data_IF_030116248990
#
_entry.id   IF_030116248990
#
_cell.length_a   1.000
_cell.length_b   1.000
_cell.length_c   1.000
_cell.angle_alpha   90.00
_cell.angle_beta   90.00
_cell.angle_gamma   90.00
#
_symmetry.space_group_name_H-M   'P 1'
#
loop_
_entity.id
_entity.type
_entity.pdbx_description
1 polymer ?
#
# COMPACT_ATOMS: atom_id res chain seq x y z
N UNK A 1 -18.98 -30.26 -6.30
CA UNK A 1 -19.66 -28.62 -6.39
C UNK A 1 -18.45 -28.02 -5.64
N UNK A 2 -18.66 -28.07 -4.48
CA UNK A 2 -17.63 -28.12 -3.06
C UNK A 2 -16.42 -28.06 -3.17
N UNK A 3 -16.06 -29.14 -3.31
CA UNK A 3 -14.29 -29.94 -4.01
C UNK A 3 -13.80 -29.03 -4.75
N UNK A 4 -14.49 -28.71 -5.69
CA UNK A 4 -13.75 -27.40 -6.63
C UNK A 4 -13.42 -26.33 -6.21
N UNK A 5 -14.42 -25.55 -5.08
CA UNK A 5 -13.98 -24.61 -4.57
C UNK A 5 -12.95 -24.13 -3.57
N UNK A 6 -12.49 -25.71 -3.03
CA UNK A 6 -10.88 -25.45 -2.01
C UNK A 6 -9.87 -26.27 -2.39
N UNK A 7 -9.89 -26.33 -4.06
CA UNK A 7 -8.23 -27.08 -4.64
C UNK A 7 -7.61 -25.74 -4.48
N UNK A 8 -6.37 -26.37 -3.73
CA UNK A 8 -4.79 -25.66 -3.34
C UNK A 8 -4.17 -25.92 -4.79
N UNK A 9 -3.12 -24.88 -4.87
CA UNK A 9 -1.81 -25.51 -5.48
C UNK A 9 -0.74 -25.65 -4.60
N UNK A 10 -0.11 -26.95 -5.13
CA UNK A 10 1.49 -27.38 -4.53
C UNK A 10 1.72 -26.49 -4.76
N UNK A 11 3.07 -26.58 -3.55
CA UNK A 11 4.05 -25.33 -2.94
C UNK A 11 4.65 -25.92 -4.22
N UNK A 12 5.06 -27.33 -5.04
CA UNK A 12 6.11 -27.79 -5.91
C UNK A 12 5.74 -26.96 -6.85
N UNK A 13 4.13 -26.90 -7.29
CA UNK A 13 3.94 -26.32 -8.53
C UNK A 13 4.08 -25.06 -8.91
N UNK A 14 3.68 -24.53 -7.81
CA UNK A 14 4.23 -22.58 -7.49
C UNK A 14 5.75 -22.55 -8.13
N UNK A 15 6.39 -23.20 -7.73
CA UNK A 15 7.70 -23.54 -7.35
C UNK A 15 8.29 -23.77 -8.83
N UNK A 16 7.79 -24.31 -9.35
CA UNK A 16 7.97 -25.19 -10.77
C UNK A 16 7.66 -23.72 -12.14
N UNK A 17 6.45 -23.49 -11.61
CA UNK A 17 5.86 -22.02 -12.47
C UNK A 17 6.86 -21.07 -12.56
N UNK A 18 7.61 -20.92 -11.28
CA UNK A 18 8.32 -20.14 -10.95
C UNK A 18 9.32 -19.61 -11.76
N UNK A 19 10.15 -20.96 -11.92
CA UNK A 19 11.31 -21.39 -12.27
C UNK A 19 11.40 -21.79 -13.92
N UNK A 20 10.11 -21.79 -14.40
CA UNK A 20 10.39 -21.54 -15.85
C UNK A 20 10.99 -20.97 -16.98
N UNK A 21 11.83 -21.25 -17.81
CA UNK A 21 12.76 -20.19 -18.30
C UNK A 21 12.35 -18.98 -19.23
N UNK A 22 10.79 -19.28 -19.62
CA UNK A 22 10.71 -17.67 -20.28
C UNK A 22 9.80 -16.99 -19.26
N UNK A 23 9.62 -17.51 -17.62
CA UNK A 23 9.19 -16.74 -16.81
C UNK A 23 10.36 -16.40 -15.58
N UNK A 24 11.49 -16.84 -15.91
CA UNK A 24 12.44 -17.13 -14.93
C UNK A 24 13.37 -15.47 -14.88
N UNK A 25 13.05 -15.02 -13.16
CA UNK A 25 13.96 -13.65 -12.84
C UNK A 25 14.82 -13.50 -12.74
N UNK A 26 15.93 -12.80 -12.77
CA UNK A 26 17.42 -12.91 -12.18
C UNK A 26 17.38 -12.06 -10.80
N UNK A 27 17.96 -13.35 -10.13
CA UNK A 27 18.82 -13.25 -8.52
C UNK A 27 19.73 -12.23 -8.23
N UNK A 28 19.41 -10.95 -7.96
CA UNK A 28 19.87 -9.50 -8.05
C UNK A 28 19.60 -9.16 -6.51
N UNK A 29 19.11 -9.48 -6.53
CA UNK A 29 18.35 -8.27 -5.16
C UNK A 29 19.21 -8.82 -3.32
N UNK A 30 19.79 -7.87 -3.37
CA UNK A 30 20.25 -8.06 -1.44
C UNK A 30 18.88 -8.01 -0.49
N UNK A 31 19.58 -8.13 0.74
CA UNK A 31 18.59 -7.86 2.03
C UNK A 31 18.10 -5.98 1.90
N UNK A 32 19.58 -5.20 1.51
CA UNK A 32 19.84 -3.86 1.31
C UNK A 32 18.65 -3.21 0.06
N UNK A 33 19.02 -4.04 -0.86
CA UNK A 33 18.08 -3.31 -2.02
C UNK A 33 16.43 -3.87 -1.49
N UNK A 34 16.01 -5.20 -1.19
CA UNK A 34 14.80 -5.67 -0.18
C UNK A 34 14.31 -4.46 0.47
N UNK A 35 15.43 -4.30 1.49
CA UNK A 35 14.75 -3.11 2.35
C UNK A 35 14.54 -1.65 1.99
N UNK A 36 15.45 -1.24 1.23
CA UNK A 36 15.47 0.12 0.31
C UNK A 36 14.21 0.01 -0.61
N UNK A 37 13.59 -0.99 -1.44
CA UNK A 37 12.43 -1.23 -2.00
C UNK A 37 10.79 -1.15 -0.72
N UNK A 38 11.28 -1.63 0.25
CA UNK A 38 10.36 -1.57 1.18
C UNK A 38 10.01 -0.32 1.51
N UNK A 39 10.88 0.53 2.05
CA UNK A 39 11.09 1.95 2.66
C UNK A 39 10.14 2.63 1.16
N UNK A 40 11.09 2.57 -0.03
CA UNK A 40 10.31 3.10 -1.26
C UNK A 40 8.58 2.96 -1.37
N UNK A 41 8.76 1.76 -0.86
CA UNK A 41 6.96 1.48 -0.79
C UNK A 41 6.21 2.16 0.38
N UNK A 42 6.56 1.99 1.35
CA UNK A 42 5.96 2.36 2.27
C UNK A 42 5.96 4.29 2.41
N UNK A 43 7.14 4.74 2.19
CA UNK A 43 7.22 6.06 2.58
C UNK A 43 6.76 6.76 0.93
N UNK A 44 5.29 7.63 1.45
CA UNK A 44 4.38 7.92 0.94
C UNK A 44 3.37 9.39 1.01
N UNK A 45 2.39 9.22 0.47
CA UNK A 45 1.44 9.94 0.93
C UNK A 45 0.62 9.83 2.11
N UNK A 46 0.81 8.28 2.89
CA UNK A 46 0.56 8.16 4.36
C UNK A 46 0.64 8.97 4.78
N UNK A 47 2.17 9.05 5.11
CA UNK A 47 2.63 9.83 6.00
C UNK A 47 3.06 11.74 5.40
N UNK A 48 3.13 11.76 4.01
CA UNK A 48 2.89 13.19 3.36
C UNK A 48 2.24 13.92 3.93
N UNK A 49 0.48 13.12 3.55
CA UNK A 49 -0.62 14.03 3.86
C UNK A 49 -1.92 13.48 4.37
N UNK A 50 -2.22 12.26 4.73
CA UNK A 50 -3.16 11.06 5.45
C UNK A 50 -3.09 11.87 6.93
N UNK A 51 -1.65 12.20 6.89
CA UNK A 51 -1.30 12.49 9.09
C UNK A 51 -2.05 13.55 9.07
N UNK A 52 -2.10 14.76 8.14
CA UNK A 52 -2.81 15.76 8.46
C UNK A 52 -4.11 15.55 8.58
N UNK A 53 -4.82 14.68 7.85
CA UNK A 53 -6.77 14.02 8.09
C UNK A 53 -6.52 13.55 9.68
N UNK A 54 -5.70 12.41 9.68
CA UNK A 54 -5.41 12.02 10.99
C UNK A 54 -5.64 12.82 12.05
N UNK A 55 -4.66 14.18 12.05
CA UNK A 55 -4.75 14.76 13.36
C UNK A 55 -5.96 15.73 13.53
N UNK A 56 -6.63 16.57 12.41
CA UNK A 56 -7.41 16.96 12.44
C UNK A 56 -8.86 16.16 12.52
N UNK A 57 -9.16 15.26 11.50
CA UNK A 57 -10.57 14.64 11.55
C UNK A 57 -10.79 14.75 10.40
N UNK A 58 -12.00 14.20 10.12
CA UNK A 58 -12.79 14.38 8.85
C UNK A 58 -14.13 14.56 9.58
N UNK A 59 -14.84 14.40 8.24
CA UNK A 59 -16.78 14.78 8.40
C UNK A 59 -16.98 13.66 8.81
N UNK A 60 -16.71 12.23 9.17
CA UNK A 60 -17.16 11.09 9.53
C UNK A 60 -16.33 10.42 11.11
N UNK A 61 -15.06 11.17 11.36
CA UNK A 61 -13.90 10.63 12.08
C UNK A 61 -13.44 11.98 13.11
N UNK A 62 -13.58 11.42 14.36
CA UNK A 62 -12.92 12.74 15.24
C UNK A 62 -11.13 12.41 14.87
N UNK A 63 -10.86 13.60 15.15
CA UNK A 63 -9.21 13.65 14.77
C UNK A 63 -8.28 13.32 16.06
N UNK A 64 -6.96 13.03 15.99
CA UNK A 64 -6.44 12.38 17.13
C UNK A 64 -5.91 13.53 17.65
N UNK A 65 -5.04 14.64 17.08
CA UNK A 65 -5.05 15.63 17.70
C UNK A 65 -3.11 15.02 17.95
N UNK A 66 -2.76 15.43 19.33
CA UNK A 66 -0.58 15.33 19.52
C UNK A 66 -0.92 13.38 19.97
N UNK A 67 -2.32 13.14 20.32
CA UNK A 67 -2.22 11.72 20.01
C UNK A 67 -2.02 10.85 19.07
N UNK A 68 -1.83 11.56 17.95
CA UNK A 68 -1.50 10.88 16.54
C UNK A 68 -0.38 9.85 16.61
N UNK A 69 0.57 9.82 17.60
CA UNK A 69 1.75 9.03 17.91
C UNK A 69 1.26 7.96 18.49
N UNK A 70 0.65 7.46 19.35
CA UNK A 70 -0.20 6.16 19.85
C UNK A 70 -1.30 5.49 18.13
N UNK A 71 -1.30 6.65 17.78
CA UNK A 71 -2.56 6.14 16.29
C UNK A 71 -1.08 5.18 15.78
N UNK A 72 0.16 5.79 15.66
CA UNK A 72 1.13 5.23 15.03
C UNK A 72 1.47 3.83 14.93
N UNK A 73 1.80 3.95 16.43
CA UNK A 73 2.17 2.76 17.65
C UNK A 73 1.29 1.59 17.87
N UNK A 74 -0.22 2.10 17.26
CA UNK A 74 -1.39 1.08 17.11
C UNK A 74 -1.46 0.32 15.77
N UNK A 75 -1.10 1.15 14.40
CA UNK A 75 -1.14 1.19 13.47
C UNK A 75 0.31 0.32 12.79
N UNK A 76 1.12 0.75 13.52
CA UNK A 76 2.63 -0.24 12.97
C UNK A 76 2.78 -1.92 13.81
N UNK A 77 1.87 -1.11 15.09
CA UNK A 77 1.93 -2.92 15.74
C UNK A 77 1.01 -4.54 14.76
N UNK A 78 -0.12 -3.44 14.46
CA UNK A 78 -1.10 -4.23 13.52
C UNK A 78 0.28 -4.50 12.46
N UNK A 79 0.81 -4.05 11.84
CA UNK A 79 1.53 -4.36 11.12
C UNK A 79 2.26 -5.28 11.13
N UNK A 80 3.23 -4.96 12.15
CA UNK A 80 4.29 -6.10 12.36
C UNK A 80 3.86 -7.31 12.95
N UNK A 81 2.49 -7.90 12.99
CA UNK A 81 2.17 -8.92 13.85
C UNK A 81 1.69 -9.38 12.07
N UNK A 82 1.28 -8.98 11.26
CA UNK A 82 1.08 -9.11 9.71
C UNK A 82 2.15 -9.40 9.08
N UNK A 83 3.18 -8.60 9.07
CA UNK A 83 4.31 -8.02 7.95
C UNK A 83 5.31 -10.15 8.89
N UNK A 84 5.43 -10.18 9.98
CA UNK A 84 5.86 -11.39 10.63
C UNK A 84 5.10 -12.67 9.95
N UNK A 85 3.80 -12.93 9.93
CA UNK A 85 3.32 -13.87 9.33
C UNK A 85 3.56 -13.87 7.57
N UNK A 86 3.78 -12.60 6.73
CA UNK A 86 4.22 -12.53 5.60
C UNK A 86 5.32 -12.98 5.41
N UNK A 87 6.43 -12.48 6.47
CA UNK A 87 7.88 -13.63 6.48
C UNK A 87 7.91 -15.15 6.16
N UNK A 88 6.81 -15.51 6.88
CA UNK A 88 7.21 -16.99 7.25
C UNK A 88 6.67 -17.35 6.01
N UNK A 89 5.54 -17.29 5.10
CA UNK A 89 4.76 -17.05 4.41
C UNK A 89 5.66 -17.51 2.72
N UNK A 90 6.59 -15.55 2.82
CA UNK A 90 7.49 -15.64 1.96
C UNK A 90 8.75 -16.35 1.71
N UNK A 91 9.13 -16.74 2.87
CA UNK A 91 10.23 -17.76 2.71
C UNK A 91 10.02 -19.12 2.54
N UNK A 92 9.01 -19.44 2.85
CA UNK A 92 8.34 -21.14 2.16
C UNK A 92 7.72 -20.98 0.83
N UNK A 93 7.45 -19.93 0.25
CA UNK A 93 6.99 -20.09 -1.08
C UNK A 93 7.60 -18.52 -1.84
N UNK A 94 8.68 -18.71 -1.84
CA UNK A 94 9.11 -18.00 -2.74
C UNK A 94 8.82 -17.45 -4.13
N UNK A 95 7.75 -17.49 -4.35
CA UNK A 95 7.17 -17.09 -6.21
C UNK A 95 6.50 -15.55 -5.99
N UNK A 96 6.55 -14.79 -6.72
CA UNK A 96 5.63 -13.79 -7.10
C UNK A 96 3.85 -14.17 -6.94
N UNK A 97 3.54 -13.07 -6.22
CA UNK A 97 2.14 -13.16 -6.14
C UNK A 97 1.78 -12.92 -4.82
N UNK A 98 2.07 -12.98 -3.76
CA UNK A 98 1.82 -12.37 -2.02
C UNK A 98 1.24 -13.02 -1.88
N UNK A 99 -0.25 -12.31 -1.18
CA UNK A 99 -1.25 -12.94 -0.16
C UNK A 99 -1.94 -13.79 -1.23
N UNK A 100 -2.44 -13.59 -2.80
CA UNK A 100 -3.06 -14.28 -3.63
C UNK A 100 -2.69 -15.95 -3.74
N UNK A 101 -1.13 -15.92 -3.91
CA UNK A 101 -0.45 -16.94 -3.89
C UNK A 101 -0.43 -17.86 -2.57
N UNK A 102 -0.21 -17.19 -1.22
CA UNK A 102 -0.54 -17.73 -0.30
C UNK A 102 -1.70 -18.49 0.18
N UNK A 103 -2.67 -18.04 -0.38
CA UNK A 103 -3.76 -17.96 -0.22
C UNK A 103 -4.44 -19.31 -0.96
N UNK A 104 -3.65 -19.40 -2.43
CA UNK A 104 -3.99 -20.35 -3.28
C UNK A 104 -3.31 -22.19 -2.89
N UNK A 105 -2.12 -21.44 -2.05
CA UNK A 105 -1.09 -22.79 -1.49
C UNK A 105 -1.93 -23.53 -0.08
N UNK A 106 -3.01 -22.66 0.53
CA UNK A 106 -3.34 -22.83 1.71
C UNK A 106 -4.81 -23.12 2.22
N UNK A 107 -5.29 -21.78 1.32
CA UNK A 107 -7.08 -21.70 1.43
C UNK A 107 -7.87 -22.38 0.51
N UNK A 108 -7.29 -22.38 -0.72
CA UNK A 108 -8.01 -22.87 -2.09
C UNK A 108 -8.31 -21.89 -3.27
N UNK A 109 -8.67 -22.26 -3.96
CA UNK A 109 -9.15 -21.66 -5.27
C UNK A 109 -9.52 -20.64 -4.85
N UNK A 110 -11.01 -20.76 -4.52
CA UNK A 110 -11.91 -19.63 -4.18
C UNK A 110 -11.36 -18.55 -2.98
N UNK A 111 -11.19 -18.69 -2.47
CA UNK A 111 -10.36 -18.12 -1.32
C UNK A 111 -9.04 -16.64 -1.99
N UNK A 112 -8.12 -17.94 -2.71
CA UNK A 112 -7.62 -17.12 -3.48
C UNK A 112 -7.77 -16.23 -4.64
N UNK A 113 -9.28 -16.53 -5.10
CA UNK A 113 -9.81 -15.95 -5.64
C UNK A 113 -9.85 -14.22 -5.32
N UNK A 114 -10.82 -14.73 -4.49
CA UNK A 114 -11.30 -13.29 -3.48
C UNK A 114 -10.35 -12.22 -3.17
N UNK A 115 -8.83 -13.28 -2.47
CA UNK A 115 -8.06 -12.58 -2.08
C UNK A 115 -7.21 -11.67 -3.18
N UNK A 116 -7.06 -12.27 -4.25
CA UNK A 116 -6.47 -11.28 -5.78
C UNK A 116 -7.47 -10.33 -6.25
N UNK A 117 -9.20 -10.62 -6.09
CA UNK A 117 -9.82 -9.51 -6.52
C UNK A 117 -9.83 -8.58 -5.79
N UNK A 118 -9.83 -8.64 -4.38
CA UNK A 118 -9.41 -7.56 -3.40
C UNK A 118 -8.32 -6.84 -3.37
N UNK A 119 -7.43 -7.39 -3.32
CA UNK A 119 -6.19 -6.89 -4.01
C UNK A 119 -5.69 -5.99 -5.47
N UNK A 120 -6.66 -6.22 -6.44
CA UNK A 120 -6.63 -5.85 -7.50
C UNK A 120 -7.33 -4.59 -7.41
N UNK A 121 -8.58 -4.05 -6.28
CA UNK A 121 -8.90 -2.98 -5.91
C UNK A 121 -8.02 -2.51 -5.36
N UNK A 122 -7.36 -2.95 -4.06
CA UNK A 122 -6.90 -2.41 -2.80
C UNK A 122 -5.68 -1.55 -4.20
N UNK A 123 -4.37 -1.96 -4.81
CA UNK A 123 -3.58 -1.45 -5.23
C UNK A 123 -3.88 -0.24 -6.30
N UNK A 124 -5.06 -0.48 -7.10
CA UNK A 124 -6.01 0.56 -7.76
C UNK A 124 -6.72 1.65 -6.84
N UNK A 125 -7.11 1.56 -5.85
CA UNK A 125 -7.08 2.71 -5.07
C UNK A 125 -6.57 3.04 -4.04
N UNK A 126 -5.55 2.12 -3.79
CA UNK A 126 -4.04 3.13 -3.57
C UNK A 126 -3.23 3.96 -4.29
N UNK A 127 -3.67 3.45 -5.45
CA UNK A 127 -2.59 4.78 -6.80
C UNK A 127 -3.49 5.93 -6.70
N UNK A 128 -5.12 5.71 -6.11
CA UNK A 128 -5.77 7.07 -6.72
C UNK A 128 -5.38 7.79 -5.44
N UNK A 129 -5.29 7.48 -4.10
CA UNK A 129 -4.89 8.03 -3.15
C UNK A 129 -3.72 8.50 -3.10
N UNK A 130 -2.80 7.87 -3.71
CA UNK A 130 -1.33 8.09 -3.94
C UNK A 130 -0.98 9.18 -4.74
N UNK A 131 -1.95 8.91 -5.79
CA UNK A 131 -2.13 10.53 -6.88
C UNK A 131 -2.52 11.85 -6.18
N UNK A 132 -3.45 11.45 -5.52
CA UNK A 132 -4.21 12.72 -5.31
C UNK A 132 -3.71 13.15 -4.17
N UNK A 133 -2.78 12.55 -3.30
CA UNK A 133 -2.01 13.09 -2.43
C UNK A 133 -0.64 13.84 -2.96
N UNK A 134 -0.17 13.18 -4.09
CA UNK A 134 0.90 13.93 -5.00
C UNK A 134 0.31 15.51 -5.51
N UNK A 135 -0.75 15.29 -5.91
CA UNK A 135 -1.11 16.75 -6.39
C UNK A 135 -1.37 17.59 -5.09
N UNK A 136 -1.63 17.30 -3.79
CA UNK A 136 -2.02 18.25 -3.01
C UNK A 136 -0.64 19.11 -2.49
N UNK A 137 0.43 18.22 -2.80
CA UNK A 137 2.43 18.00 -2.86
C UNK A 137 2.65 19.55 -3.94
N UNK A 138 2.26 18.66 -4.95
CA UNK A 138 2.16 19.71 -6.30
C UNK A 138 1.54 21.06 -6.47
N UNK A 139 0.40 21.31 -6.07
CA UNK A 139 -0.22 22.65 -5.65
C UNK A 139 0.65 23.15 -4.76
N UNK A 140 0.88 22.76 -3.85
CA UNK A 140 2.09 23.44 -2.45
C UNK A 140 2.99 24.14 -2.73
N UNK A 141 3.98 23.34 -4.09
CA UNK A 141 5.25 23.82 -4.55
C UNK A 141 4.69 24.77 -5.76
N UNK A 142 3.62 24.63 -6.62
CA UNK A 142 3.24 26.27 -7.26
C UNK A 142 2.92 27.10 -6.55
N UNK A 143 1.65 26.77 -5.54
CA UNK A 143 1.86 28.00 -4.39
C UNK A 143 3.54 28.58 -3.67
N UNK A 144 4.05 27.99 -3.64
CA UNK A 144 5.68 28.82 -2.81
C UNK A 144 6.10 29.53 -4.07
N UNK A 145 5.96 29.14 -5.27
CA UNK A 145 6.42 29.55 -6.41
C UNK A 145 5.70 31.04 -6.96
N UNK A 146 4.48 30.97 -6.32
CA UNK A 146 3.47 32.41 -6.46
C UNK A 146 2.52 32.13 -8.00
N UNK A 147 2.80 30.59 -8.25
CA UNK A 147 1.51 29.90 -8.72
C UNK A 147 0.28 29.22 -8.73
N UNK A 148 -0.99 30.02 -8.53
CA UNK A 148 -2.33 29.32 -7.93
C UNK A 148 -2.93 29.26 -9.01
N UNK A 149 -2.67 27.48 -9.23
CA UNK A 149 -3.85 26.80 -10.12
C UNK A 149 -5.51 26.95 -9.48
N UNK A 150 -6.53 27.21 -10.28
CA UNK A 150 -7.72 27.07 -10.37
C UNK A 150 -8.71 26.13 -9.44
N UNK A 151 -9.38 26.37 -8.47
CA UNK A 151 -9.93 25.63 -7.54
C UNK A 151 -10.98 24.59 -8.18
N UNK A 152 -11.53 24.60 -9.26
CA UNK A 152 -12.18 23.97 -9.91
C UNK A 152 -11.28 22.67 -10.30
N UNK A 153 -10.18 22.58 -10.52
CA UNK A 153 -9.09 22.20 -10.95
C UNK A 153 -8.57 21.15 -10.21
N UNK A 154 -8.29 21.43 -8.97
CA UNK A 154 -7.23 20.64 -8.20
C UNK A 154 -8.36 20.01 -7.39
N UNK A 155 -9.35 20.20 -7.04
CA UNK A 155 -10.50 19.07 -6.01
C UNK A 155 -11.17 18.59 -6.51
N UNK A 156 -11.50 17.04 -6.17
CA UNK A 156 -12.59 16.42 -6.74
C UNK A 156 -14.12 16.83 -6.27
N UNK A 157 -15.18 16.45 -7.05
CA UNK A 157 -16.44 17.01 -6.64
C UNK A 157 -16.86 15.79 -5.18
N UNK A 158 -17.67 16.69 -4.31
CA UNK A 158 -17.83 16.03 -3.12
C UNK A 158 -16.53 15.85 -2.31
N UNK A 159 -15.25 16.02 -2.17
CA UNK A 159 -14.49 16.87 -1.15
C UNK A 159 -15.00 18.17 -0.80
N UNK A 160 -14.15 18.16 0.59
CA UNK A 160 -14.61 19.32 1.59
C UNK A 160 -14.18 20.27 1.10
N UNK A 161 -13.53 20.72 0.10
CA UNK A 161 -13.24 21.99 -0.85
C UNK A 161 -14.05 22.38 -1.63
N UNK A 162 -14.58 21.42 -2.61
CA UNK A 162 -16.27 21.50 -3.63
C UNK A 162 -15.09 21.93 -4.80
N UNK A 163 -14.64 20.91 -5.47
CA UNK A 163 -14.32 21.23 -7.39
C UNK A 163 -14.87 20.40 -8.26
N UNK A 164 -14.30 20.46 -9.61
CA UNK A 164 -15.05 19.73 -10.40
C UNK A 164 -13.84 18.29 -10.69
N UNK A 165 -12.82 18.51 -10.71
CA UNK A 165 -11.81 17.26 -10.85
C UNK A 165 -10.63 17.84 -10.27
N UNK A 166 -10.29 16.78 -10.05
CA UNK A 166 -8.49 16.88 -9.30
C UNK A 166 -7.41 16.62 -11.08
N UNK A 167 -7.60 17.79 -11.94
CA UNK A 167 -6.61 16.97 -12.81
C UNK A 167 -5.13 16.87 -12.55
N UNK A 168 -4.35 17.56 -11.98
CA UNK A 168 -3.24 17.04 -11.63
C UNK A 168 -2.82 15.75 -11.11
N UNK A 169 -3.79 15.11 -10.21
CA UNK A 169 -3.92 13.76 -9.96
C UNK A 169 -3.93 12.71 -11.47
N UNK A 170 -5.03 13.07 -12.33
CA UNK A 170 -5.00 12.57 -13.16
C UNK A 170 -3.85 12.46 -14.28
N UNK A 171 -3.02 13.66 -14.14
CA UNK A 171 -2.03 13.84 -15.00
C UNK A 171 -1.26 12.93 -14.62
N UNK A 172 -0.80 12.96 -13.54
CA UNK A 172 0.62 12.25 -13.11
C UNK A 172 0.14 10.65 -13.41
N UNK A 173 -1.43 10.12 -13.06
CA UNK A 173 -1.48 8.68 -13.24
C UNK A 173 -1.21 8.60 -14.78
N UNK A 174 -1.52 9.39 -15.51
CA UNK A 174 -1.33 8.85 -17.49
C UNK A 174 -0.18 9.03 -17.24
N UNK A 175 0.62 10.03 -16.90
CA UNK A 175 2.27 10.08 -17.31
C UNK A 175 2.73 8.53 -16.75
N UNK A 176 2.93 8.13 -15.50
CA UNK A 176 3.11 6.73 -14.95
C UNK A 176 2.45 5.83 -15.73
N UNK A 177 1.40 5.89 -16.40
CA UNK A 177 1.02 4.73 -16.98
C UNK A 177 1.60 4.55 -18.39
N UNK A 178 2.02 6.02 -18.96
CA UNK A 178 2.74 6.31 -20.87
C UNK A 178 3.92 5.15 -19.77
N UNK A 179 5.17 5.97 -19.07
CA UNK A 179 6.09 5.42 -18.88
C UNK A 179 6.30 3.62 -18.34
N UNK A 180 4.70 3.19 -17.57
CA UNK A 180 4.69 1.89 -17.66
C UNK A 180 4.71 0.95 -18.64
N UNK A 181 3.76 1.68 -20.23
CA UNK A 181 3.23 0.88 -21.10
C UNK A 181 4.76 0.87 -22.47
N UNK A 182 5.70 2.14 -21.79
CA UNK A 182 7.12 2.06 -22.89
C UNK A 182 8.13 1.24 -22.45
N UNK A 183 7.93 0.61 -20.91
CA UNK A 183 8.49 0.47 -20.22
C UNK A 183 9.60 0.57 -19.62
N UNK A 184 9.70 0.50 -18.35
CA UNK A 184 10.90 1.35 -17.31
C UNK A 184 11.75 0.14 -16.97
N UNK A 185 13.60 0.02 -17.51
CA UNK A 185 14.10 -0.38 -16.90
C UNK A 185 14.58 -0.36 -15.55
N UNK A 186 13.96 -0.46 -14.30
CA UNK A 186 14.08 0.22 -13.36
C UNK A 186 15.26 -0.75 -13.06
N UNK A 187 16.58 -0.06 -12.90
CA UNK A 187 17.65 -0.31 -11.82
C UNK A 187 17.69 0.12 -10.82
N UNK A 188 17.82 -1.12 -10.02
CA UNK A 188 17.64 -1.19 -8.37
C UNK A 188 18.64 -0.01 -7.89
N UNK A 189 19.69 0.37 -8.38
CA UNK A 189 20.12 1.84 -8.46
C UNK A 189 19.58 2.88 -8.48
N UNK A 190 18.51 2.99 -9.37
CA UNK A 190 17.31 4.24 -9.23
C UNK A 190 16.67 4.13 -8.18
N UNK A 191 16.13 3.11 -7.89
CA UNK A 191 15.28 2.53 -6.80
C UNK A 191 15.58 3.37 -5.44
N UNK A 192 17.14 2.71 -5.20
CA UNK A 192 17.78 2.98 -4.03
C UNK A 192 18.04 4.58 -3.85
N UNK A 193 18.41 5.22 -5.06
CA UNK A 193 18.46 6.64 -4.84
C UNK A 193 17.41 7.29 -4.55
N UNK A 194 16.12 7.23 -5.10
CA UNK A 194 14.84 7.53 -4.68
C UNK A 194 14.46 7.98 -3.76
N UNK A 195 15.03 6.34 -3.10
CA UNK A 195 15.19 5.70 -1.61
C UNK A 195 15.90 6.42 -0.63
N UNK A 196 16.41 6.65 -0.91
CA UNK A 196 17.93 7.56 -0.30
C UNK A 196 17.33 9.30 -0.11
N UNK A 197 16.51 9.64 -1.25
CA UNK A 197 16.48 11.01 -1.50
C UNK A 197 14.96 11.51 -0.55
N UNK A 198 14.01 10.77 -0.53
CA UNK A 198 13.00 10.04 0.80
C UNK A 198 13.44 10.23 1.61
N UNK A 199 14.39 9.52 1.99
CA UNK A 199 14.97 9.48 3.88
C UNK A 199 15.39 10.87 3.68
N UNK A 200 15.93 11.37 3.20
CA UNK A 200 16.72 12.97 3.24
C UNK A 200 15.85 13.86 3.86
N UNK A 201 15.05 13.77 2.78
CA UNK A 201 13.73 14.60 3.09
C UNK A 201 13.01 14.58 4.29
N UNK A 202 12.83 13.55 4.76
CA UNK A 202 12.18 13.19 6.70
C UNK A 202 12.90 13.26 7.27
N UNK A 203 14.51 13.17 7.15
CA UNK A 203 15.45 13.85 8.27
C UNK A 203 15.80 14.73 8.33
N UNK A 204 15.74 15.88 7.22
CA UNK A 204 15.69 17.42 6.85
C UNK A 204 14.70 17.56 7.61
N UNK A 205 13.01 17.11 7.76
CA UNK A 205 12.00 17.64 8.04
C UNK A 205 12.57 17.63 9.63
N UNK A 206 12.89 16.61 10.40
CA UNK A 206 12.63 16.14 11.44
C UNK A 206 13.95 17.35 12.37
N UNK A 207 15.40 17.52 11.49
CA UNK A 207 16.49 18.10 11.87
C UNK A 207 15.66 19.22 12.17
N UNK A 208 15.13 20.20 11.25
CA UNK A 208 14.72 21.57 10.97
C UNK A 208 13.68 21.78 12.26
N UNK A 209 12.67 21.13 12.01
CA UNK A 209 11.07 20.87 12.51
C UNK A 209 11.39 20.86 13.94
N UNK A 210 12.35 20.22 14.42
CA UNK A 210 12.70 19.55 16.08
C UNK A 210 13.00 21.07 16.81
N UNK A 211 13.75 21.79 16.45
CA UNK A 211 14.04 23.28 17.18
C UNK A 211 13.35 24.15 17.33
N UNK A 212 12.15 23.81 16.57
CA UNK A 212 10.92 25.06 16.28
C UNK A 212 9.61 24.42 16.90
N UNK A 213 9.91 22.90 17.83
CA UNK A 213 8.67 22.16 18.47
C UNK A 213 8.58 23.37 19.71
N UNK A 214 7.08 23.57 19.21
CA UNK A 214 6.27 24.13 21.33
C UNK A 214 5.51 23.21 21.68
N UNK A 215 6.25 22.83 23.10
CA UNK A 215 5.26 21.70 23.94
C UNK A 215 3.62 21.93 24.04
N UNK A 216 3.56 23.47 24.14
CA UNK A 216 2.24 23.97 24.63
C UNK A 216 1.22 23.03 23.40
N UNK A 217 1.61 23.21 22.62
CA UNK A 217 0.93 22.65 21.10
C UNK A 217 0.74 21.20 21.44
N UNK A 218 0.90 20.73 22.79
CA UNK A 218 0.54 19.12 22.77
C UNK A 218 -0.48 19.15 23.99
N UNK A 219 -0.87 20.32 23.88
CA UNK A 219 -1.61 20.44 25.33
C UNK A 219 -3.51 20.56 24.81
N UNK A 220 -4.13 19.59 24.40
CA UNK A 220 -4.78 18.90 25.23
C UNK A 220 -3.80 17.96 23.91
N UNK A 221 -3.49 16.89 24.86
CA UNK A 221 -2.83 16.03 23.86
C UNK A 221 -3.81 14.53 22.83
N UNK A 222 -4.97 14.76 24.30
CA UNK A 222 -6.40 13.45 23.72
C UNK A 222 -7.35 14.22 23.57
N UNK A 223 -7.51 15.44 22.78
CA UNK A 223 -8.64 16.06 22.71
C UNK A 223 -10.35 14.98 21.96
N UNK A 224 -9.99 14.37 21.55
CA UNK A 224 -10.84 13.25 21.38
C UNK A 224 -11.25 12.08 21.88
N UNK A 225 -9.89 11.57 23.49
CA UNK A 225 -9.89 10.59 24.07
C UNK A 225 -9.06 9.50 22.82
N UNK A 226 -9.65 8.38 23.05
CA UNK A 226 -9.16 6.99 22.48
C UNK A 226 -10.21 6.47 21.34
N UNK A 227 -11.09 7.28 21.40
CA UNK A 227 -11.90 7.22 20.27
C UNK A 227 -11.38 7.80 18.81
N UNK A 228 -10.22 9.03 18.60
CA UNK A 228 -9.71 9.53 18.07
C UNK A 228 -8.54 9.28 17.60
N UNK A 229 -7.99 8.02 18.31
CA UNK A 229 -6.63 7.36 18.34
C UNK A 229 -7.19 6.16 17.46
N UNK A 230 -7.86 5.58 18.03
CA UNK A 230 -8.48 4.90 16.99
C UNK A 230 -9.18 4.99 15.62
N UNK A 231 -9.85 6.12 15.18
CA UNK A 231 -10.05 7.00 14.48
C UNK A 231 -8.55 6.87 13.44
N UNK A 232 -7.82 7.78 13.69
CA UNK A 232 -6.91 7.95 12.90
C UNK A 232 -5.91 6.77 13.21
N UNK A 233 -5.98 5.78 13.83
CA UNK A 233 -4.91 4.31 13.33
C UNK A 233 -5.39 3.74 12.16
N UNK A 234 -7.11 3.97 11.95
CA UNK A 234 -7.49 3.20 10.65
C UNK A 234 -7.16 4.16 9.28
N UNK A 235 -7.37 5.61 9.99
CA UNK A 235 -6.89 6.11 8.64
C UNK A 235 -4.88 6.36 8.48
N UNK A 236 -4.23 6.36 9.53
CA UNK A 236 -2.76 6.21 8.93
C UNK A 236 -2.54 5.12 8.62
N UNK A 237 -2.85 3.74 9.07
CA UNK A 237 -2.93 2.46 8.09
C UNK A 237 -2.77 2.56 7.03
N UNK A 238 -2.52 3.08 6.14
CA UNK A 238 -2.70 3.50 5.23
C UNK A 238 -0.88 4.15 4.29
N UNK A 239 -0.30 4.65 5.69
CA UNK A 239 1.14 4.92 5.77
C UNK A 239 1.72 3.67 5.12
N UNK A 240 1.50 2.21 6.03
CA UNK A 240 2.40 1.28 6.76
C UNK A 240 2.10 0.33 5.27
N UNK A 241 1.20 0.25 3.90
CA UNK A 241 1.17 -0.20 3.03
C UNK A 241 2.07 -0.60 2.04
N UNK A 242 2.78 -1.25 1.68
CA UNK A 242 3.83 -1.30 1.13
C UNK A 242 5.16 -2.57 1.27
N UNK A 243 5.24 -2.80 2.85
CA UNK A 243 5.98 -4.01 2.95
C UNK A 243 5.82 -5.32 2.26
N UNK A 244 4.39 -5.40 2.29
CA UNK A 244 3.91 -6.96 1.70
C UNK A 244 4.79 -6.68 -0.22
N UNK A 245 5.06 -5.09 -0.60
CA UNK A 245 5.34 -5.68 -2.35
C UNK A 245 6.47 -6.42 -2.28
N UNK A 246 7.65 -5.99 -0.91
CA UNK A 246 8.93 -6.77 -0.88
C UNK A 246 8.37 -8.31 -1.05
N UNK A 247 7.69 -9.46 -0.83
CA UNK A 247 7.12 -10.50 -1.20
C UNK A 247 6.87 -10.81 -2.50
N UNK A 248 6.54 -10.00 -3.10
CA UNK A 248 6.03 -10.10 -4.65
C UNK A 248 7.57 -10.03 -5.73
N UNK A 249 8.71 -9.49 -5.15
CA UNK A 249 10.39 -9.89 -5.70
C UNK A 249 10.81 -10.61 -5.01
N UNK A 250 10.49 -11.81 -4.47
CA UNK A 250 10.69 -13.46 -3.45
C UNK A 250 12.17 -13.73 -4.94
N UNK A 251 11.46 -13.91 -6.20
CA UNK A 251 11.77 -14.49 -7.31
C UNK A 251 12.92 -14.32 -8.24
N UNK A 252 13.55 -12.51 -7.46
CA UNK A 252 14.46 -11.78 -7.67
C UNK A 252 15.17 -11.73 -6.70
N UNK A 253 14.75 -12.24 -5.09
CA UNK A 253 16.25 -12.00 -4.26
C UNK A 253 17.12 -13.36 -4.50
N UNK A 254 18.45 -12.71 -4.14
CA UNK A 254 19.65 -13.71 -4.11
C UNK A 254 19.52 -15.05 -3.01
N UNK A 255 19.19 -14.37 -2.01
CA UNK A 255 18.78 -15.33 -0.30
C UNK A 255 17.28 -15.53 0.00
N UNK A 256 16.37 -15.90 -1.03
CA UNK A 256 14.58 -15.51 -0.55
C UNK A 256 14.40 -15.87 1.33
N UNK A 257 15.30 -16.61 1.50
CA UNK A 257 15.19 -17.25 2.70
C UNK A 257 15.56 -16.67 4.06
N UNK A 258 16.72 -15.68 3.80
CA UNK A 258 16.91 -15.04 4.88
C UNK A 258 16.50 -13.35 4.63
N UNK A 259 16.98 -12.87 3.20
CA UNK A 259 17.13 -11.70 2.92
C UNK A 259 15.40 -11.07 2.68
N UNK A 260 14.26 -11.84 2.21
CA UNK A 260 12.42 -11.22 2.68
C UNK A 260 12.51 -10.98 3.86
N UNK A 261 12.86 -11.39 5.18
CA UNK A 261 11.99 -11.47 6.74
C UNK A 261 13.36 -10.01 7.29
N UNK A 262 14.15 -10.07 6.49
CA UNK A 262 15.15 -8.72 6.75
C UNK A 262 14.42 -7.43 6.30
N UNK A 263 14.48 -7.49 5.01
CA UNK A 263 13.81 -6.57 4.43
C UNK A 263 12.52 -6.21 4.85
N UNK A 264 11.35 -7.44 4.63
CA UNK A 264 10.17 -6.90 5.64
C UNK A 264 10.31 -6.07 6.92
N UNK A 265 10.60 -7.04 7.59
CA UNK A 265 11.06 -6.36 9.59
C UNK A 265 11.50 -4.91 9.52
N UNK A 266 12.49 -4.98 8.69
CA UNK A 266 13.18 -3.73 8.82
C UNK A 266 12.79 -2.54 8.03
N UNK A 267 11.96 -2.41 6.67
CA UNK A 267 11.59 -1.80 6.40
C UNK A 267 10.49 -0.90 7.39
N UNK A 268 9.69 -1.55 7.47
CA UNK A 268 8.62 -1.45 8.70
C UNK A 268 9.15 -1.37 9.79
N UNK A 269 10.38 -1.55 10.30
CA UNK A 269 10.65 -0.67 11.62
C UNK A 269 10.96 0.36 11.83
N UNK A 270 11.71 0.95 10.29
CA UNK A 270 12.49 1.67 10.39
C UNK A 270 11.43 3.34 9.86
N UNK A 271 10.72 2.95 8.97
CA UNK A 271 9.12 3.55 8.88
C UNK A 271 8.27 4.04 10.23
N UNK A 272 8.27 3.00 11.02
CA UNK A 272 7.34 3.03 11.88
C UNK A 272 8.40 3.97 12.66
N UNK A 273 9.35 4.00 13.37
CA UNK A 273 10.60 5.19 14.02
C UNK A 273 10.49 6.40 13.26
N UNK A 274 10.50 6.35 11.67
CA UNK A 274 10.53 7.99 11.36
C UNK A 274 8.65 8.28 11.32
N UNK A 275 7.54 7.88 11.27
CA UNK A 275 6.68 8.14 11.04
C UNK A 275 6.03 8.17 12.62
N UNK A 276 6.64 8.16 13.64
CA UNK A 276 5.95 8.58 15.14
C UNK A 276 6.97 10.05 15.35
N UNK A 277 8.66 9.85 15.15
CA UNK A 277 9.00 11.20 14.84
C UNK A 277 8.44 12.87 13.82
N UNK A 278 7.61 12.15 13.06
CA UNK A 278 7.02 13.33 11.92
C UNK A 278 5.97 13.56 12.64
N UNK A 279 5.33 12.80 12.95
CA UNK A 279 3.76 12.97 14.14
C UNK A 279 4.13 13.97 15.13
N UNK A 280 5.11 13.17 16.10
CA UNK A 280 5.37 14.33 16.75
C UNK A 280 5.97 15.79 16.80
N UNK A 281 6.65 15.71 15.97
CA UNK A 281 7.04 17.00 15.00
C UNK A 281 6.46 18.08 14.37
N UNK A 282 5.30 17.55 13.80
CA UNK A 282 4.35 18.09 12.67
C UNK A 282 3.30 18.60 13.93
N UNK A 283 2.73 17.85 15.20
CA UNK A 283 2.30 18.24 16.31
C UNK A 283 2.33 19.43 16.91
N UNK A 284 4.08 19.18 16.99
CA UNK A 284 4.75 19.80 18.15
C UNK A 284 5.23 21.54 17.62
N UNK A 285 5.18 21.94 15.87
CA UNK A 285 5.64 22.70 14.97
C UNK A 285 3.74 23.68 14.90
N UNK A 286 3.08 23.23 15.27
CA UNK A 286 1.59 23.31 14.99
C UNK A 286 0.55 23.04 15.70
N UNK A 287 0.15 24.33 16.45
CA UNK A 287 -1.78 24.00 16.58
C UNK A 287 -2.75 23.20 16.10
N UNK A 288 -2.97 21.86 16.31
CA UNK A 288 -3.75 20.85 15.56
C UNK A 288 -4.90 21.76 14.55
N UNK A 289 -5.47 23.08 15.07
CA UNK A 289 -6.62 23.59 14.41
C UNK A 289 -5.99 24.36 13.13
N UNK A 290 -4.37 24.37 12.88
CA UNK A 290 -3.60 24.97 11.77
C UNK A 290 -3.22 23.62 10.76
N UNK A 291 -3.55 22.69 10.97
CA UNK A 291 -2.63 21.55 9.99
C UNK A 291 -3.68 21.68 9.35
N UNK A 292 -2.71 21.95 7.93
CA UNK A 292 -3.09 21.70 6.62
C UNK A 292 -3.07 20.20 6.13
N UNK A 293 -4.11 19.82 5.47
CA UNK A 293 -4.73 18.28 5.05
C UNK A 293 -3.82 18.09 4.09
N UNK A 294 -3.84 18.91 2.76
CA UNK A 294 -3.06 18.50 1.75
C UNK A 294 -2.03 18.47 1.43
N UNK A 295 -1.04 18.69 2.48
CA UNK A 295 0.60 19.00 2.21
C UNK A 295 0.81 19.55 3.94
N UNK A 296 0.70 18.73 4.90
CA UNK A 296 0.87 19.13 5.90
C UNK A 296 2.12 19.41 6.99
N UNK A 297 3.54 18.14 6.32
CA UNK A 297 4.75 18.31 6.36
C UNK A 297 5.75 19.71 6.14
N UNK A 298 5.17 20.10 4.75
CA UNK A 298 5.75 21.03 3.78
C UNK A 298 4.97 22.44 4.62
N UNK A 299 3.70 22.88 4.72
CA UNK A 299 2.91 23.86 5.29
C UNK A 299 3.44 24.07 6.58
N UNK A 300 3.44 23.05 7.07
CA UNK A 300 3.84 23.51 9.37
C UNK A 300 5.32 24.37 8.89
N UNK A 301 6.37 23.47 8.28
CA UNK A 301 7.76 24.11 8.34
C UNK A 301 7.30 25.79 7.42
N UNK A 302 6.43 26.08 6.70
CA UNK A 302 6.23 27.56 6.11
C UNK A 302 5.88 28.56 7.38
N UNK A 303 4.69 27.32 7.77
CA UNK A 303 4.60 28.17 9.37
C UNK A 303 5.58 28.90 10.31
N UNK A 304 6.36 28.09 10.09
CA UNK A 304 7.12 28.62 11.27
C UNK A 304 8.06 28.99 11.23
N UNK A 305 8.07 29.79 9.75
CA UNK A 305 9.17 30.91 8.62
C UNK A 305 10.19 29.94 7.94
N UNK A 306 10.27 28.80 7.76
CA UNK A 306 11.26 28.05 7.08
C UNK A 306 10.66 27.69 5.77
N UNK A 307 10.50 28.96 5.27
CA UNK A 307 9.92 28.73 3.61
C UNK A 307 11.00 28.02 2.68
N UNK A 308 12.42 27.94 2.83
CA UNK A 308 12.76 27.18 1.90
C UNK A 308 12.96 25.75 2.43
N UNK A 309 12.84 25.68 3.17
CA UNK A 309 12.73 24.01 3.66
C UNK A 309 11.73 23.67 3.46
N UNK A 310 10.05 24.24 3.62
CA UNK A 310 8.90 23.59 2.77
C UNK A 310 8.95 23.61 1.48
N UNK A 311 9.86 24.32 1.11
CA UNK A 311 10.34 23.83 -0.39
C UNK A 311 11.04 22.79 -0.96
N UNK A 312 12.15 22.47 -0.05
CA UNK A 312 12.50 21.30 -0.13
C UNK A 312 12.14 19.63 0.28
N UNK A 313 11.46 19.75 1.05
CA UNK A 313 10.21 19.10 1.69
C UNK A 313 9.02 18.65 0.68
N UNK A 314 8.87 19.52 -0.20
CA UNK A 314 7.53 19.54 -0.85
C UNK A 314 8.04 19.12 -2.33
N UNK A 315 9.46 19.31 -2.58
CA UNK A 315 10.14 18.87 -3.80
C UNK A 315 10.59 17.51 -3.96
N UNK A 316 10.82 16.91 -2.61
CA UNK A 316 11.07 15.84 -2.06
C UNK A 316 9.91 14.97 -1.85
N UNK A 317 9.06 15.26 -1.38
CA UNK A 317 7.59 14.60 -1.60
C UNK A 317 7.28 14.34 -2.46
N UNK A 318 7.06 15.51 -3.64
CA UNK A 318 6.66 14.89 -4.91
C UNK A 318 7.33 13.69 -5.69
N UNK A 319 8.67 14.14 -5.79
CA UNK A 319 9.44 13.03 -6.22
C UNK A 319 9.31 11.83 -5.59
N UNK A 320 9.12 11.37 -4.16
CA UNK A 320 9.13 10.81 -3.49
C UNK A 320 7.80 9.79 -3.50
N UNK A 321 6.54 10.73 -4.15
CA UNK A 321 5.34 9.85 -4.36
C UNK A 321 4.76 9.41 -5.36
N UNK A 322 5.76 10.24 -6.14
CA UNK A 322 5.59 9.34 -7.82
C UNK A 322 6.13 7.97 -7.86
N UNK A 323 7.52 8.22 -6.81
CA UNK A 323 8.28 6.68 -7.15
C UNK A 323 7.08 5.99 -6.38
N UNK A 324 5.94 6.22 -5.25
CA UNK A 324 5.79 4.84 -4.75
C UNK A 324 4.12 4.44 -6.47
N UNK A 325 3.76 5.18 -6.27
CA UNK A 325 2.60 5.40 -7.40
C UNK A 325 3.62 4.23 -8.96
N UNK A 326 4.57 4.36 -9.14
CA UNK A 326 5.08 3.60 -10.07
C UNK A 326 5.06 2.39 -9.45
N UNK A 327 5.36 2.29 -7.92
CA UNK A 327 5.43 0.48 -7.63
C UNK A 327 4.14 0.08 -7.41
N UNK A 328 2.97 0.91 -7.02
CA UNK A 328 1.94 0.46 -7.06
C UNK A 328 1.22 0.02 -8.08
N UNK A 329 1.26 1.35 -9.16
CA UNK A 329 0.92 0.43 -10.47
C UNK A 329 1.37 -0.42 -10.83
N UNK A 330 2.58 -1.06 -10.63
CA UNK A 330 3.29 -2.72 -11.39
C UNK A 330 3.14 -3.76 -10.21
N UNK A 331 2.51 -3.28 -9.00
CA UNK A 331 2.19 -4.21 -8.49
C UNK A 331 0.64 -5.01 -8.80
N UNK A 332 -0.25 -4.26 -9.22
CA UNK A 332 -1.40 -4.05 -10.07
C UNK A 332 -1.49 -4.79 -11.37
N UNK A 333 -0.90 -4.58 -12.03
CA UNK A 333 -0.36 -5.10 -12.91
C UNK A 333 0.37 -6.65 -12.89
N UNK A 334 1.11 -6.86 -11.78
CA UNK A 334 1.43 -8.23 -11.48
C UNK A 334 0.58 -9.32 -11.14
N UNK A 335 -0.55 -8.30 -10.78
CA UNK A 335 -1.27 -9.59 -9.72
C UNK A 335 -2.60 -9.86 -10.93
N UNK A 336 -2.85 -8.62 -11.85
CA UNK A 336 -3.57 -8.74 -13.25
C UNK A 336 -2.91 -10.24 -14.27
N UNK A 337 -1.70 -10.33 -14.30
CA UNK A 337 -0.92 -10.92 -14.89
C UNK A 337 -0.46 -12.28 -14.59
N UNK A 338 -0.65 -12.68 -12.95
CA UNK A 338 -0.48 -13.76 -12.32
C UNK A 338 -2.24 -14.50 -12.56
N UNK A 339 -2.86 -13.55 -12.13
CA UNK A 339 -4.48 -14.60 -12.20
C UNK A 339 -5.01 -14.46 -13.82
N UNK A 340 -4.43 -13.58 -14.64
CA UNK A 340 -4.42 -14.24 -15.86
C UNK A 340 -4.12 -15.08 -16.54
N UNK A 341 -2.67 -15.42 -16.03
CA UNK A 341 -1.77 -17.06 -15.71
C UNK A 341 -2.76 -17.92 -15.83
N UNK A 342 -3.04 -17.52 -14.45
CA UNK A 342 -4.08 -18.63 -13.74
C UNK A 342 -5.38 -19.26 -14.57
N UNK A 343 -6.10 -18.27 -15.88
CA UNK A 343 -6.96 -18.04 -16.29
C UNK A 343 -8.25 -17.87 -15.54
N UNK A 344 -7.94 -17.42 -14.64
CA UNK A 344 -9.31 -16.98 -13.78
C UNK A 344 -9.57 -15.49 -13.70
N UNK A 345 -9.07 -14.68 -14.72
CA UNK A 345 -8.99 -13.55 -15.32
C UNK A 345 -8.58 -13.85 -17.13
N UNK A 346 -9.15 -13.07 -18.12
CA UNK A 346 -9.27 -13.18 -19.74
C UNK A 346 -7.87 -13.01 -19.60
N UNK A 347 -7.50 -13.80 -21.11
CA UNK A 347 -6.45 -14.32 -20.82
C UNK A 347 -5.64 -12.41 -22.04
N UNK A 348 -6.10 -12.07 -22.49
CA UNK A 348 -5.95 -11.04 -22.99
C UNK A 348 -5.06 -9.36 -22.07
N UNK A 349 -5.57 -9.81 -20.44
CA UNK A 349 -4.38 -8.85 -19.63
C UNK A 349 -3.28 -9.05 -19.77
N UNK A 350 -3.22 -10.61 -19.98
CA UNK A 350 -1.58 -10.74 -19.99
C UNK A 350 -0.32 -10.83 -21.62
N UNK A 351 -1.79 -9.86 -22.30
CA UNK A 351 -0.78 -9.86 -23.72
C UNK A 351 0.40 -8.52 -23.64
N UNK A 352 1.48 -9.59 -23.67
CA UNK A 352 2.43 -8.19 -23.91
C UNK A 352 2.58 -7.53 -25.24
N UNK A 353 3.65 -6.37 -24.72
CA UNK A 353 3.77 -5.21 -26.31
C UNK A 353 4.57 -5.74 -27.16
N UNK A 354 4.72 -6.26 -28.61
CA UNK A 354 5.49 -7.21 -29.46
C UNK A 354 7.10 -6.58 -29.45
N UNK A 355 7.14 -4.72 -28.91
CA UNK A 355 8.08 -4.15 -28.97
C UNK A 355 8.63 -3.77 -27.82
N UNK A 356 7.94 -3.71 -26.62
CA UNK A 356 8.45 -3.21 -25.07
C UNK A 356 8.34 -4.29 -24.20
N UNK A 357 7.62 -5.67 -24.49
CA UNK A 357 7.55 -6.90 -23.01
C UNK A 357 6.87 -6.54 -22.29
N UNK A 358 5.86 -5.18 -22.07
CA UNK A 358 5.05 -4.91 -21.25
C UNK A 358 3.57 -5.25 -21.32
N UNK A 359 2.84 -5.69 -20.11
CA UNK A 359 1.06 -5.87 -20.33
C UNK A 359 0.72 -4.48 -20.61
N UNK A 360 0.16 -3.82 -21.83
CA UNK A 360 0.16 -3.10 -22.35
C UNK A 360 -1.59 -2.63 -22.10
N UNK A 361 -1.89 -3.93 -22.08
CA UNK A 361 -3.83 -3.57 -22.33
C UNK A 361 -4.17 -3.96 -20.79
N UNK A 362 -3.72 -4.56 -19.67
CA UNK A 362 -4.04 -4.09 -18.66
C UNK A 362 -3.19 -2.97 -18.07
N UNK A 363 -2.36 -2.20 -18.36
CA UNK A 363 -1.36 -1.38 -17.64
C UNK A 363 -2.44 -0.11 -18.32
N UNK A 364 -2.96 0.34 -19.43
CA UNK A 364 -3.67 1.05 -20.44
C UNK A 364 -5.66 1.28 -19.82
N UNK A 365 -5.76 0.14 -19.49
CA UNK A 365 -7.25 0.00 -18.28
C UNK A 365 -7.07 0.32 -17.67
N UNK A 366 -5.89 -0.45 -16.37
CA UNK A 366 -5.73 0.22 -15.00
C UNK A 366 -6.05 1.64 -14.94
N UNK A 367 -4.70 2.27 -16.08
CA UNK A 367 -4.35 3.60 -15.73
C UNK A 367 -5.48 4.71 -16.36
N UNK A 368 -6.15 4.32 -16.85
CA UNK A 368 -7.51 5.11 -17.48
C UNK A 368 -8.55 5.30 -15.95
N UNK A 369 -8.42 3.78 -15.82
CA UNK A 369 -9.69 3.93 -14.90
C UNK A 369 -9.04 4.40 -13.26
N UNK A 370 -7.82 4.54 -12.59
CA UNK A 370 -7.07 5.26 -11.99
C UNK A 370 -7.13 6.50 -11.70
N UNK A 371 -6.98 6.75 -13.00
CA UNK A 371 -6.56 8.53 -13.28
C UNK A 371 -8.17 9.05 -13.32
N UNK A 372 -9.05 8.38 -14.21
CA UNK A 372 -10.49 9.10 -13.65
C UNK A 372 -11.06 9.20 -11.63
N UNK A 373 -10.38 8.12 -11.55
CA UNK A 373 -10.91 7.58 -10.17
C UNK A 373 -10.22 8.58 -9.37
N UNK A 374 -9.02 9.35 -10.27
CA UNK A 374 -8.17 10.13 -8.87
C UNK A 374 -8.34 11.63 -9.37
N UNK A 375 -9.04 11.64 -10.51
CA UNK A 375 -9.74 12.92 -10.73
C UNK A 375 -10.85 13.21 -9.54
N UNK A 376 -12.24 12.43 -9.93
CA UNK A 376 -13.25 12.34 -9.21
C UNK A 376 -13.34 12.49 -7.19
N UNK A 377 -12.57 11.41 -7.14
CA UNK A 377 -13.22 10.77 -5.59
C UNK A 377 -12.07 11.55 -4.51
N UNK A 378 -12.21 11.63 -3.30
CA UNK A 378 -11.46 12.32 -2.12
C UNK A 378 -10.55 11.25 -1.76
N UNK A 379 -9.30 11.99 -1.50
CA UNK A 379 -8.51 11.19 -1.01
C UNK A 379 -8.94 10.08 0.35
N UNK A 380 -9.95 10.60 1.32
CA UNK A 380 -10.16 9.89 2.14
C UNK A 380 -11.09 8.67 1.95
N UNK A 381 -11.68 8.87 0.85
CA UNK A 381 -12.49 7.64 0.44
C UNK A 381 -11.83 6.94 -0.26
N UNK A 382 -10.79 7.24 -0.91
CA UNK A 382 -9.57 6.47 -1.64
C UNK A 382 -9.02 5.30 -0.40
N UNK A 383 -8.18 6.36 0.75
CA UNK A 383 -7.91 5.65 1.44
C UNK A 383 -8.80 5.01 2.39
N UNK A 384 -9.63 4.85 2.70
CA UNK A 384 -10.14 3.87 3.37
C UNK A 384 -10.64 3.01 2.17
N UNK A 385 -11.01 2.76 1.50
CA UNK A 385 -11.41 1.76 0.58
C UNK A 385 -10.17 0.99 0.28
N UNK A 386 -8.82 1.53 0.56
CA UNK A 386 -7.20 0.68 -0.07
C UNK A 386 -7.32 -0.12 1.51
N UNK A 387 -7.40 0.68 3.03
CA UNK A 387 -7.29 -0.03 4.16
C UNK A 387 -7.97 -1.01 4.62
N UNK A 388 -8.98 -0.79 3.91
CA UNK A 388 -10.50 -2.04 4.46
C UNK A 388 -9.80 -3.69 3.57
N UNK A 389 -9.48 -3.08 2.16
CA UNK A 389 -8.59 -4.38 1.42
C UNK A 389 -7.63 -4.91 2.08
N UNK A 390 -6.68 -4.44 2.49
CA UNK A 390 -5.58 -4.34 3.11
C UNK A 390 -5.60 -5.54 4.07
N UNK A 391 -6.38 -4.49 5.06
CA UNK A 391 -6.95 -5.06 6.28
C UNK A 391 -7.33 -6.55 6.25
N UNK A 392 -8.22 -6.70 5.31
CA UNK A 392 -9.52 -8.23 4.90
C UNK A 392 -7.94 -8.85 4.71
N UNK A 393 -7.08 -8.54 3.56
CA UNK A 393 -5.75 -9.58 2.91
C UNK A 393 -4.91 -10.10 4.25
N UNK A 394 -4.50 -8.73 5.08
CA UNK A 394 -3.71 -9.74 6.27
C UNK A 394 -4.36 -10.49 7.01
N UNK A 395 -5.59 -10.37 7.65
CA UNK A 395 -6.61 -11.46 8.38
C UNK A 395 -6.63 -12.49 7.52
N UNK A 396 -6.55 -12.73 6.31
CA UNK A 396 -6.67 -13.81 5.53
C UNK A 396 -5.26 -14.65 5.56
N UNK A 397 -4.46 -14.48 5.69
CA UNK A 397 -3.04 -14.02 5.66
C UNK A 397 -2.36 -14.88 6.80
N UNK A 398 -2.87 -13.95 8.41
CA UNK A 398 -2.95 -14.45 9.92
C UNK A 398 -3.62 -16.11 9.47
N UNK A 399 -5.13 -15.83 8.74
CA UNK A 399 -5.63 -17.37 9.14
C UNK A 399 -4.85 -18.16 8.35
N UNK A 400 -4.47 -17.91 7.02
CA UNK A 400 -3.37 -19.09 6.44
C UNK A 400 -2.27 -19.74 6.77
N UNK A 401 -1.44 -18.73 7.95
CA UNK A 401 0.05 -18.88 8.49
C UNK A 401 -0.70 -20.29 9.49
N UNK A 402 -2.09 -19.74 9.94
CA UNK A 402 -2.11 -20.91 11.38
C UNK A 402 -2.63 -22.11 10.44
N UNK A 403 -3.72 -22.27 9.57
CA UNK A 403 -3.69 -23.12 8.61
C UNK A 403 -2.94 -24.19 8.62
N UNK A 404 -1.89 -23.58 7.57
CA UNK A 404 -0.64 -24.29 7.30
C UNK A 404 0.17 -24.68 8.35
N UNK A 405 0.11 -24.24 9.44
CA UNK A 405 1.19 -24.64 10.44
C UNK A 405 0.58 -26.08 10.93
N UNK A 406 -0.87 -26.58 10.50
CA UNK A 406 -1.53 -27.46 10.65
C UNK A 406 -1.84 -28.78 9.97
N UNK A 407 -1.88 -27.81 8.81
CA UNK A 407 -2.28 -29.00 7.91
C UNK A 407 -0.71 -29.83 7.12
N UNK A 408 0.24 -28.62 6.97
CA UNK A 408 1.81 -29.07 6.53
C UNK A 408 2.59 -28.86 7.67
N UNK A 409 2.81 -29.45 8.84
CA UNK A 409 3.73 -29.06 9.99
C UNK A 409 5.28 -29.89 9.38
N UNK A 410 5.16 -30.44 8.22
CA UNK A 410 6.46 -31.23 8.22
C UNK A 410 7.22 -30.38 7.05
N UNK A 411 6.35 -29.42 6.11
CA UNK A 411 7.18 -28.20 5.22
C UNK A 411 8.49 -27.63 6.01
N UNK A 412 9.74 -26.84 5.43
CA UNK A 412 10.68 -26.63 5.72
C UNK A 412 10.42 -25.01 5.78
N UNK A 413 10.35 -24.54 7.26
CA UNK A 413 10.64 -23.09 7.06
C UNK A 413 11.77 -22.40 7.70
N UNK A 414 12.03 -21.82 6.83
CA UNK A 414 13.35 -21.26 6.85
C UNK A 414 13.49 -20.21 8.13
N UNK A 415 12.27 -18.81 8.24
CA UNK A 415 11.64 -18.31 8.82
C UNK A 415 10.67 -19.05 10.05
N UNK A 416 10.69 -18.58 10.98
CA UNK A 416 9.70 -19.64 11.89
C UNK A 416 9.18 -18.57 12.64
N UNK A 417 7.91 -18.17 12.36
CA UNK A 417 7.22 -16.76 12.99
C UNK A 417 7.12 -17.45 14.91
N UNK A 418 7.58 -16.20 15.81
CA UNK A 418 7.77 -16.70 17.49
C UNK A 418 5.74 -16.95 17.00
N UNK A 419 6.13 -17.35 18.45
CA UNK A 419 4.65 -17.47 19.37
C UNK A 419 3.43 -18.02 18.76
N UNK A 420 3.38 -19.10 17.93
CA UNK A 420 2.39 -19.62 17.30
C UNK A 420 1.22 -20.26 18.50
N UNK A 421 0.35 -19.92 18.65
CA UNK A 421 -0.94 -19.14 17.48
C UNK A 421 -1.04 -17.66 17.93
N UNK A 422 -0.57 -17.07 18.66
CA UNK A 422 -0.46 -15.76 19.71
C UNK A 422 -0.50 -14.97 18.45
N UNK A 423 0.80 -14.69 17.96
CA UNK A 423 1.15 -13.79 16.87
C UNK A 423 0.11 -13.55 15.64
N UNK A 424 -0.01 -14.22 15.07
CA UNK A 424 -1.41 -14.70 14.11
C UNK A 424 -3.03 -14.13 14.93
N UNK A 425 -2.96 -14.74 15.61
CA UNK A 425 -4.30 -14.02 16.42
C UNK A 425 -4.40 -12.84 17.01
N UNK A 426 -3.09 -11.92 17.47
CA UNK A 426 -3.34 -10.64 17.74
C UNK A 426 -2.99 -9.55 16.10
N UNK A 427 -2.80 -10.77 15.26
CA UNK A 427 -2.53 -9.62 13.82
C UNK A 427 -4.23 -9.75 12.98
N UNK A 428 -4.98 -10.51 13.36
CA UNK A 428 -6.19 -10.61 12.91
C UNK A 428 -7.56 -9.80 13.84
N UNK A 429 -6.94 -10.25 14.99
CA UNK A 429 -7.91 -9.06 16.00
C UNK A 429 -7.37 -7.82 15.88
N UNK A 430 -6.06 -7.46 15.93
CA UNK A 430 -5.98 -5.76 15.59
C UNK A 430 -6.26 -5.33 14.30
N UNK A 431 -6.58 -6.16 13.13
CA UNK A 431 -6.75 -5.49 11.66
C UNK A 431 -8.18 -5.85 11.96
N UNK A 432 -9.10 -6.47 12.24
CA UNK A 432 -10.31 -6.48 12.39
C UNK A 432 -11.03 -5.23 13.39
N UNK A 433 -10.25 -4.67 14.52
CA UNK A 433 -10.43 -3.89 14.85
C UNK A 433 -10.06 -2.61 14.35
N UNK A 434 -8.88 -2.40 13.75
CA UNK A 434 -9.00 -0.72 12.77
C UNK A 434 -9.65 -1.20 11.82
N UNK A 435 -10.47 -1.94 11.03
CA UNK A 435 -11.90 -2.20 10.33
C UNK A 435 -12.98 -1.88 11.04
N UNK A 436 -12.86 -2.10 12.05
CA UNK A 436 -14.63 -1.40 12.85
C UNK A 436 -14.29 0.41 12.85
N UNK A 437 -13.47 0.53 13.14
CA UNK A 437 -13.42 1.88 13.12
C UNK A 437 -13.21 2.68 11.29
N UNK A 438 -13.65 2.05 10.35
CA UNK A 438 -13.88 2.84 8.93
C UNK A 438 -15.31 2.77 8.78
N UNK A 439 -15.68 4.18 8.18
CA UNK A 439 -16.86 4.32 8.03
C UNK A 439 -17.55 2.99 7.08
N UNK A 440 -18.83 3.33 7.64
CA UNK A 440 -20.13 2.34 7.50
C UNK A 440 -20.45 2.24 5.96
N UNK A 441 -20.09 3.13 4.87
CA UNK A 441 -19.89 3.21 3.56
C UNK A 441 -19.38 2.26 2.82
N UNK A 442 -17.59 2.67 3.61
CA UNK A 442 -16.55 1.53 3.09
C UNK A 442 -16.67 0.11 3.54
N UNK A 443 -17.94 -0.19 4.26
CA UNK A 443 -18.09 -1.79 4.42
C UNK A 443 -18.94 -1.94 3.19
N UNK A 444 -19.80 -1.18 2.58
CA UNK A 444 -21.04 -1.42 1.75
C UNK A 444 -20.43 -1.51 0.58
N UNK A 445 -19.36 -0.77 0.09
CA UNK A 445 -18.91 -0.42 -0.92
C UNK A 445 -17.78 -1.86 -1.39
N UNK A 446 -17.24 -2.01 -0.24
CA UNK A 446 -16.43 -3.27 0.18
C UNK A 446 -17.03 -5.02 0.11
N UNK A 447 -18.14 -4.85 0.67
CA UNK A 447 -19.03 -6.02 0.50
C UNK A 447 -19.95 -6.03 -1.15
N UNK A 448 -20.21 -4.82 -1.81
CA UNK A 448 -20.72 -4.97 -3.21
C UNK A 448 -19.33 -5.10 -4.20
N UNK A 449 -18.11 -4.97 -3.70
CA UNK A 449 -16.67 -5.17 -4.88
C UNK A 449 -16.83 -7.18 -4.63
N UNK A 450 -17.41 -7.47 -3.15
CA UNK A 450 -16.52 -8.79 -3.04
C UNK A 450 -18.07 -9.49 -3.97
N UNK A 451 -18.87 -9.19 -3.39
CA UNK A 451 -19.78 -10.25 -4.22
C UNK A 451 -19.52 -9.45 -6.04
N UNK A 452 -19.23 -8.74 -6.43
CA UNK A 452 -19.03 -8.87 -7.80
C UNK A 452 -18.08 -9.66 -8.12
N UNK A 453 -16.73 -9.78 -7.38
CA UNK A 453 -16.09 -10.79 -7.58
C UNK A 453 -16.42 -11.76 -7.43
N UNK A 454 -17.38 -12.15 -6.85
CA UNK A 454 -18.05 -13.77 -6.31
C UNK A 454 -18.82 -14.08 -7.76
N UNK A 455 -19.69 -13.30 -8.27
CA UNK A 455 -20.20 -13.45 -9.12
C UNK A 455 -19.03 -13.71 -10.85
N UNK A 456 -18.12 -12.85 -10.76
CA UNK A 456 -17.51 -13.10 -12.08
C UNK A 456 -16.64 -14.20 -11.68
N UNK A 457 -16.70 -15.15 -10.65
CA UNK A 457 -15.74 -16.56 -10.36
C UNK A 457 -16.94 -17.21 -10.64
N UNK A 458 -17.72 -16.93 -10.31
CA UNK A 458 -19.26 -18.25 -10.35
C UNK A 458 -19.65 -18.36 -11.89
N UNK A 459 -19.65 -17.13 -12.75
CA UNK A 459 -19.78 -16.96 -13.91
C UNK A 459 -18.43 -17.37 -14.95
N UNK A 460 -17.31 -16.72 -14.65
CA UNK A 460 -15.68 -17.27 -15.39
C UNK A 460 -15.06 -18.13 -14.83
N UNK A 461 -14.60 -17.54 -13.69
CA UNK A 461 -13.24 -18.70 -12.94
C UNK A 461 -13.59 -19.74 -13.03
N UNK A 462 -14.72 -19.98 -12.73
CA UNK A 462 -14.93 -21.56 -12.15
C UNK A 462 -14.78 -22.34 -13.51
N UNK A 463 -15.05 -22.20 -14.74
CA UNK A 463 -15.04 -22.70 -15.54
C UNK A 463 -13.62 -22.54 -16.14
N UNK A 464 -12.82 -21.68 -16.15
CA UNK A 464 -11.76 -21.30 -17.27
C UNK A 464 -10.25 -21.79 -16.31
N UNK A 465 -10.58 -21.98 -15.02
CA UNK A 465 -9.42 -22.27 -14.10
C UNK A 465 -8.43 -23.42 -14.49
N UNK A 466 -7.30 -22.89 -14.72
CA UNK A 466 -6.08 -24.13 -15.36
C UNK A 466 -6.45 -25.86 -14.15
N UNK A 467 -6.62 -25.35 -12.84
CA UNK A 467 -6.59 -26.29 -12.52
C UNK A 467 -8.10 -27.24 -12.49
N UNK A 468 -8.99 -26.87 -13.44
CA UNK A 468 -10.12 -27.83 -13.66
C UNK A 468 -9.85 -27.98 -15.12
N UNK A 469 -9.11 -28.03 -15.53
CA UNK A 469 -8.47 -29.13 -16.96
C UNK A 469 -8.25 -30.11 -16.54
N UNK A 470 -8.46 -31.15 -17.64
CA UNK A 470 -7.82 -32.60 -17.16
C UNK A 470 -6.30 -32.09 -16.69
N UNK A 471 -5.67 -33.29 -16.12
CA UNK A 471 -4.68 -33.14 -15.48
C UNK A 471 -3.98 -33.94 -16.50
N UNK A 472 -3.37 -33.51 -17.55
CA UNK A 472 -2.08 -33.65 -18.84
C UNK A 472 -1.01 -34.20 -18.09
#
# INVERSE_FOLDING_TARGET
>A
MISRLFRTKSIEQILADADQPEHRLKKTLTAWDLTALGIGAIIGTGIFVLIGTAIVGDAHRPGAGPGIVLSFVLSGLTCAFAALCYAEFSTMIPAAGSAYTYSYATLGEFLAWITGWNLILEYGVACVAVAIGWSGYFNNLLRLAGIELPHWATHPPGGPDGGVANFPAAIIVLLVTIILVVGIKESARATGIIVCLKLAVILFFIAVGTPAVNSDNWTPFLPQGFAGVGAAAAIVFFAYIGFDAISTTAEEAKNPQRDLPIGIIASLSICTVLYIAVAAILTGLVPVTQIDIHAPVADALSKVGFKWGAAIVAIGAVAGITSVLVVMMLGQIRVFFAMSRDHLLSPWLSTVHPRYGTPHYATILTGIAVATLAALIPIGDAADMTNIGTLFAFVLVCIGVVILRYTKPNQLRPFKLPFMPLVPILGMLACLGLMSFLPWVTWIRFGIWTVIGIVVYLGYGMKHSKLAGPSS
#
